data_IF_349573923106
#
_entry.id   IF_349573923106
#
_cell.length_a   1.000
_cell.length_b   1.000
_cell.length_c   1.000
_cell.angle_alpha   90.00
_cell.angle_beta   90.00
_cell.angle_gamma   90.00
#
_symmetry.space_group_name_H-M   'P 1'
#
loop_
_entity.id
_entity.type
_entity.pdbx_description
1 polymer ?
#
# COMPACT_ATOMS: atom_id res chain seq x y z
N UNK A 1 -42.67 -9.77 -16.39
CA UNK A 1 -42.73 -8.68 -15.83
C UNK A 1 -42.31 -9.04 -13.99
N UNK A 2 -43.40 -10.02 -13.60
CA UNK A 2 -43.26 -10.56 -12.59
C UNK A 2 -42.68 -11.51 -12.26
N UNK A 3 -41.92 -12.61 -12.88
CA UNK A 3 -40.72 -13.08 -13.04
C UNK A 3 -39.49 -12.47 -12.90
N UNK A 4 -39.49 -11.17 -13.75
CA UNK A 4 -38.30 -10.08 -13.60
C UNK A 4 -38.28 -10.00 -12.06
N UNK A 5 -38.67 -9.35 -11.58
CA UNK A 5 -38.80 -8.53 -10.56
C UNK A 5 -38.89 -9.74 -9.36
N UNK A 6 -39.29 -10.83 -9.59
CA UNK A 6 -38.79 -12.19 -8.78
C UNK A 6 -37.07 -12.38 -8.84
N UNK A 7 -37.11 -12.27 -9.66
CA UNK A 7 -35.04 -12.74 -10.02
C UNK A 7 -34.58 -11.67 -9.58
N UNK A 8 -34.71 -10.38 -9.68
CA UNK A 8 -34.26 -9.40 -9.16
C UNK A 8 -34.49 -8.94 -7.64
N UNK A 9 -35.23 -9.54 -7.05
CA UNK A 9 -35.31 -9.46 -5.35
C UNK A 9 -34.25 -10.21 -4.90
N UNK A 10 -34.61 -12.34 -5.58
CA UNK A 10 -33.60 -12.93 -5.26
C UNK A 10 -32.25 -12.85 -5.66
N UNK A 11 -31.88 -11.62 -6.53
CA UNK A 11 -30.33 -11.22 -6.85
C UNK A 11 -29.86 -10.22 -5.62
N UNK A 12 -30.80 -9.30 -5.02
CA UNK A 12 -30.27 -8.50 -4.65
C UNK A 12 -29.67 -8.89 -3.00
N UNK A 13 -30.40 -9.62 -2.45
CA UNK A 13 -29.61 -9.84 -1.23
C UNK A 13 -28.44 -10.63 -1.15
N UNK A 14 -28.66 -11.63 -1.93
CA UNK A 14 -27.17 -12.18 -2.12
C UNK A 14 -26.17 -11.00 -3.01
N UNK A 15 -26.32 -10.03 -3.55
CA UNK A 15 -25.44 -8.97 -4.03
C UNK A 15 -24.78 -8.25 -3.47
N UNK A 16 -26.04 -7.42 -1.67
CA UNK A 16 -25.73 -7.06 -1.13
C UNK A 16 -24.49 -7.80 -0.05
N UNK A 17 -24.92 -9.05 0.58
CA UNK A 17 -24.59 -9.94 1.26
C UNK A 17 -22.60 -10.40 0.88
N UNK A 18 -22.85 -10.74 -0.35
CA UNK A 18 -21.08 -11.06 -1.31
C UNK A 18 -20.58 -9.60 -1.13
N UNK A 19 -21.01 -8.70 -1.61
CA UNK A 19 -19.96 -7.45 -0.87
C UNK A 19 -19.64 -6.76 -0.36
N UNK A 20 -20.90 -6.95 0.78
CA UNK A 20 -20.29 -6.36 1.93
C UNK A 20 -19.06 -7.24 2.58
N UNK A 21 -19.45 -9.16 2.42
CA UNK A 21 -18.22 -10.06 2.61
C UNK A 21 -17.20 -9.90 2.08
N UNK A 22 -17.17 -10.02 0.75
CA UNK A 22 -15.86 -9.38 -0.01
C UNK A 22 -15.12 -7.66 0.55
N UNK A 23 -16.01 -6.53 0.65
CA UNK A 23 -15.02 -5.78 1.19
C UNK A 23 -14.58 -5.97 2.93
N UNK A 24 -15.33 -6.56 3.65
CA UNK A 24 -14.97 -7.12 5.09
C UNK A 24 -13.51 -7.67 4.67
N UNK A 25 -13.06 -8.92 3.80
CA UNK A 25 -12.25 -9.67 3.35
C UNK A 25 -11.34 -8.42 2.75
N UNK A 26 -11.40 -7.58 2.28
CA UNK A 26 -10.16 -6.71 1.41
C UNK A 26 -9.89 -6.07 2.34
N UNK A 27 -10.88 -5.47 3.61
CA UNK A 27 -10.56 -4.77 4.51
C UNK A 27 -9.44 -5.12 5.70
N UNK A 28 -10.05 -6.47 5.77
CA UNK A 28 -8.58 -7.37 6.74
C UNK A 28 -7.66 -7.35 6.04
N UNK A 29 -7.62 -7.96 4.88
CA UNK A 29 -6.00 -8.32 4.16
C UNK A 29 -5.53 -6.42 3.89
N UNK A 30 -6.15 -5.54 4.03
CA UNK A 30 -5.29 -3.79 3.57
C UNK A 30 -5.01 -3.64 5.40
N UNK A 31 -5.68 -4.40 6.45
CA UNK A 31 -5.36 -3.85 7.69
C UNK A 31 -4.51 -4.56 8.02
N UNK A 32 -4.04 -5.98 7.72
CA UNK A 32 -2.79 -6.51 8.11
C UNK A 32 -1.57 -6.61 7.41
N UNK A 33 -1.63 -5.70 5.87
CA UNK A 33 -0.75 -5.49 5.11
C UNK A 33 -0.26 -4.35 5.73
N UNK A 34 -0.51 -3.12 6.13
CA UNK A 34 -0.57 -2.12 6.96
C UNK A 34 -0.67 -1.81 8.44
N UNK A 35 -0.88 -3.30 9.15
CA UNK A 35 -0.66 -3.01 10.39
C UNK A 35 0.44 -2.47 10.87
N UNK A 36 1.66 -3.16 10.71
CA UNK A 36 3.03 -2.58 11.09
C UNK A 36 3.29 -0.89 10.78
N UNK A 37 2.79 -0.34 9.68
CA UNK A 37 2.90 0.75 9.32
C UNK A 37 1.67 1.78 9.92
N UNK A 38 0.53 1.21 10.75
CA UNK A 38 -0.15 2.33 11.78
C UNK A 38 0.11 2.13 12.79
N UNK A 39 0.09 0.87 13.60
CA UNK A 39 0.25 0.49 14.94
C UNK A 39 1.63 1.03 15.43
N UNK A 40 1.76 1.34 16.40
CA UNK A 40 3.14 2.13 17.13
C UNK A 40 3.63 3.61 16.82
N UNK A 41 2.76 4.29 15.79
CA UNK A 41 3.05 5.44 15.46
C UNK A 41 2.49 6.62 15.66
N UNK A 42 1.87 6.42 16.92
CA UNK A 42 0.83 7.34 17.86
C UNK A 42 -0.04 8.43 16.52
N UNK A 43 -0.62 7.61 15.43
CA UNK A 43 -1.32 8.53 14.60
C UNK A 43 -3.04 8.45 15.35
N UNK A 44 -3.35 9.84 15.27
CA UNK A 44 -4.78 10.17 15.37
C UNK A 44 -5.66 9.18 15.06
N UNK A 45 -6.86 8.38 15.70
CA UNK A 45 -7.60 7.60 15.20
C UNK A 45 -8.52 7.94 13.89
N UNK A 46 -8.79 9.44 13.82
CA UNK A 46 -9.39 10.16 12.95
C UNK A 46 -8.37 9.52 11.30
N UNK A 47 -7.24 9.77 11.27
CA UNK A 47 -6.36 9.46 10.48
C UNK A 47 -5.97 8.00 9.55
N UNK A 48 -6.25 7.38 10.25
CA UNK A 48 -6.62 6.09 10.20
C UNK A 48 -7.93 6.06 9.55
N UNK A 49 -9.10 6.06 10.12
CA UNK A 49 -10.36 6.32 9.76
C UNK A 49 -10.20 6.70 8.12
N UNK A 50 -10.27 8.23 7.85
CA UNK A 50 -9.82 8.59 6.78
C UNK A 50 -9.37 8.02 5.90
N UNK A 51 -8.16 7.56 6.17
CA UNK A 51 -7.68 6.48 5.27
C UNK A 51 -8.01 4.91 4.44
N UNK A 52 -8.51 4.53 5.70
CA UNK A 52 -10.02 3.33 5.31
C UNK A 52 -11.15 3.69 4.31
N UNK A 53 -11.30 5.20 4.71
CA UNK A 53 -12.17 5.92 3.78
C UNK A 53 -12.15 5.57 2.39
N UNK A 54 -10.54 6.36 2.18
CA UNK A 54 -10.43 6.47 1.08
C UNK A 54 -9.97 4.81 0.06
N UNK A 55 -9.68 4.13 1.04
CA UNK A 55 -8.82 2.34 0.55
C UNK A 55 -10.59 1.78 0.31
N UNK A 56 -11.75 2.14 0.90
CA UNK A 56 -12.59 1.73 0.25
C UNK A 56 -13.30 2.27 -1.03
N UNK A 57 -12.46 3.44 -0.88
CA UNK A 57 -13.19 3.70 -3.30
C UNK A 57 -12.62 2.79 -3.90
N UNK A 58 -11.41 2.25 -3.85
CA UNK A 58 -10.87 1.06 -4.61
C UNK A 58 -11.22 -0.29 -4.01
N UNK A 59 -11.77 -0.82 -2.94
CA UNK A 59 -12.07 -1.69 -2.56
C UNK A 59 -13.38 -2.26 -3.33
N UNK A 60 -14.46 -0.96 -3.36
CA UNK A 60 -15.79 -1.08 -4.06
C UNK A 60 -15.51 -1.27 -5.56
N UNK A 61 -14.13 -0.63 -6.48
CA UNK A 61 -14.57 -0.62 -7.35
C UNK A 61 -14.15 -2.33 -8.31
N UNK A 62 -13.29 -3.05 -7.18
CA UNK A 62 -13.08 -4.46 -7.77
C UNK A 62 -13.96 -5.48 -6.91
N UNK A 63 -14.45 -4.84 -5.96
CA UNK A 63 -15.51 -5.85 -5.18
C UNK A 63 -16.84 -5.88 -6.01
N UNK A 64 -17.32 -4.82 -6.33
CA UNK A 64 -18.81 -5.09 -7.23
C UNK A 64 -18.57 -6.21 -8.29
N UNK A 65 -18.14 -5.92 -9.21
CA UNK A 65 -18.19 -7.14 -10.40
C UNK A 65 -17.78 -8.56 -9.82
N UNK A 66 -17.29 -8.61 -8.88
CA UNK A 66 -16.69 -9.96 -8.09
C UNK A 66 -18.41 -10.35 -7.76
N UNK A 67 -18.99 -9.28 -7.02
CA UNK A 67 -20.20 -9.38 -5.84
C UNK A 67 -21.10 -9.91 -6.74
N UNK A 68 -21.19 -9.37 -8.44
CA UNK A 68 -22.47 -9.75 -9.50
C UNK A 68 -22.40 -11.15 -9.48
N UNK A 69 -20.85 -11.86 -9.93
CA UNK A 69 -20.45 -13.05 -10.22
C UNK A 69 -21.32 -13.77 -9.38
N UNK A 70 -20.91 -13.93 -8.23
CA UNK A 70 -21.41 -14.16 -6.42
C UNK A 70 -22.94 -14.41 -6.48
N UNK A 71 -23.25 -13.16 -6.82
CA UNK A 71 -24.67 -12.81 -6.27
C UNK A 71 -25.70 -14.06 -7.65
N UNK A 72 -24.81 -13.67 -9.13
CA UNK A 72 -25.51 -14.46 -9.87
C UNK A 72 -25.70 -15.76 -9.71
N UNK A 73 -24.61 -16.46 -9.31
CA UNK A 73 -24.20 -18.14 -9.01
C UNK A 73 -25.35 -18.12 -7.81
N UNK A 74 -25.62 -17.64 -6.66
CA UNK A 74 -26.16 -17.74 -5.59
C UNK A 74 -27.17 -17.89 -5.70
N UNK A 75 -28.38 -16.91 -6.71
CA UNK A 75 -29.20 -16.89 -7.24
C UNK A 75 -30.13 -17.86 -7.90
N UNK A 76 -28.67 -18.00 -9.21
CA UNK A 76 -29.39 -19.22 -10.32
C UNK A 76 -29.32 -20.94 -9.34
N UNK A 77 -28.33 -20.82 -8.21
CA UNK A 77 -27.89 -21.97 -7.68
C UNK A 77 -29.08 -22.32 -6.73
N UNK A 78 -29.57 -21.17 -6.51
CA UNK A 78 -30.88 -21.70 -5.22
C UNK A 78 -31.90 -21.84 -5.72
N UNK A 79 -32.68 -21.05 -7.04
CA UNK A 79 -33.29 -21.29 -7.89
C UNK A 79 -33.70 -22.68 -8.25
N UNK A 80 -32.39 -23.06 -8.98
CA UNK A 80 -31.93 -24.36 -9.36
C UNK A 80 -32.04 -25.58 -8.66
N UNK A 81 -32.27 -25.38 -7.18
CA UNK A 81 -31.99 -26.27 -6.03
C UNK A 81 -33.13 -26.55 -5.47
N UNK A 82 -34.06 -25.22 -5.94
CA UNK A 82 -35.74 -25.89 -5.65
C UNK A 82 -36.34 -26.00 -6.57
N UNK A 83 -35.69 -26.28 -7.40
CA UNK A 83 -36.61 -26.53 -9.08
C UNK A 83 -37.44 -25.33 -9.68
N UNK A 84 -36.88 -24.20 -9.41
CA UNK A 84 -37.50 -23.43 -9.86
C UNK A 84 -37.28 -22.84 -11.26
N UNK A 85 -36.54 -23.37 -11.57
CA UNK A 85 -35.52 -23.02 -12.98
C UNK A 85 -36.31 -24.30 -13.69
N UNK A 86 -36.45 -25.70 -13.56
CA UNK A 86 -37.12 -26.49 -14.01
C UNK A 86 -38.85 -26.44 -14.53
N UNK A 87 -39.71 -25.93 -13.74
CA UNK A 87 -40.46 -25.25 -13.59
C UNK A 87 -40.63 -23.89 -14.54
N UNK A 88 -40.41 -23.43 -14.67
CA UNK A 88 -40.06 -22.15 -15.49
C UNK A 88 -39.88 -22.67 -17.19
N UNK A 89 -39.05 -23.49 -17.01
CA UNK A 89 -38.62 -24.60 -18.62
C UNK A 89 -39.69 -25.06 -18.95
N UNK A 90 -40.30 -25.59 -17.98
CA UNK A 90 -41.39 -26.77 -18.45
C UNK A 90 -42.92 -26.03 -18.58
N UNK A 91 -42.52 -24.30 -17.94
CA UNK A 91 -43.71 -23.77 -18.56
C UNK A 91 -43.41 -23.04 -19.95
N UNK A 92 -42.45 -23.16 -20.39
CA UNK A 92 -42.34 -22.93 -22.12
C UNK A 92 -41.27 -21.47 -21.70
N UNK A 93 -40.65 -20.86 -20.49
CA UNK A 93 -40.04 -19.81 -20.33
C UNK A 93 -38.55 -19.94 -20.71
N UNK A 94 -38.07 -19.62 -21.82
CA UNK A 94 -36.71 -19.84 -22.34
C UNK A 94 -35.50 -19.57 -21.02
N UNK A 95 -34.46 -20.06 -20.80
CA UNK A 95 -33.26 -19.51 -19.94
C UNK A 95 -32.89 -18.02 -20.50
N UNK A 96 -32.79 -17.52 -21.67
CA UNK A 96 -32.26 -16.42 -21.64
C UNK A 96 -33.40 -15.18 -21.68
N UNK A 97 -34.55 -15.63 -21.06
CA UNK A 97 -35.54 -14.41 -20.69
C UNK A 97 -35.59 -14.18 -19.17
N UNK A 98 -34.91 -15.44 -18.30
CA UNK A 98 -34.38 -15.47 -16.91
C UNK A 98 -33.38 -14.64 -17.25
N UNK A 99 -32.58 -14.75 -18.18
CA UNK A 99 -31.15 -13.45 -18.28
C UNK A 99 -31.16 -12.45 -18.26
N UNK A 100 -32.02 -11.87 -18.93
CA UNK A 100 -32.30 -10.58 -19.48
C UNK A 100 -32.64 -9.73 -18.06
N UNK A 101 -33.15 -9.84 -17.24
CA UNK A 101 -33.56 -8.93 -15.87
C UNK A 101 -31.69 -8.75 -15.36
N UNK A 102 -31.48 -10.00 -14.64
CA UNK A 102 -29.76 -9.84 -14.27
C UNK A 102 -29.14 -9.01 -14.12
N UNK A 103 -29.36 -9.33 -16.19
CA UNK A 103 -28.41 -8.32 -16.86
C UNK A 103 -28.57 -7.31 -17.50
N UNK A 104 -29.84 -6.77 -17.52
CA UNK A 104 -30.28 -4.78 -17.45
C UNK A 104 -30.14 -4.58 -15.93
N UNK A 105 -30.18 -5.16 -14.95
CA UNK A 105 -29.27 -4.88 -13.65
C UNK A 105 -27.29 -4.49 -13.77
N UNK A 106 -27.12 -5.42 -14.08
CA UNK A 106 -25.50 -5.81 -14.30
C UNK A 106 -24.91 -4.30 -15.33
N UNK A 107 -25.71 -3.94 -16.52
CA UNK A 107 -25.72 -2.32 -17.29
C UNK A 107 -26.13 -1.43 -16.23
N UNK A 108 -26.96 -0.96 -15.55
CA UNK A 108 -27.29 -0.21 -14.51
C UNK A 108 -25.88 -0.03 -13.03
N UNK A 109 -25.53 -1.16 -12.84
CA UNK A 109 -24.63 -1.37 -11.92
C UNK A 109 -22.99 -0.55 -12.73
N UNK A 110 -22.82 -1.47 -13.97
CA UNK A 110 -21.31 -1.03 -14.88
C UNK A 110 -21.68 0.43 -15.21
N UNK A 111 -22.75 1.30 -15.37
CA UNK A 111 -23.11 2.58 -15.75
C UNK A 111 -22.88 3.59 -14.38
N UNK A 112 -22.95 3.05 -13.16
CA UNK A 112 -22.95 3.39 -12.10
C UNK A 112 -21.19 3.24 -11.82
N UNK A 113 -21.10 2.38 -11.64
CA UNK A 113 -19.32 1.92 -11.77
C UNK A 113 -18.64 2.83 -12.43
N UNK A 114 -18.85 3.33 -14.01
CA UNK A 114 -18.35 3.64 -14.85
C UNK A 114 -18.30 5.42 -14.10
N UNK A 115 -18.87 6.08 -13.65
CA UNK A 115 -19.43 7.42 -12.84
C UNK A 115 -18.31 7.55 -11.86
N UNK A 116 -18.28 6.07 -11.06
CA UNK A 116 -17.71 5.96 -9.89
C UNK A 116 -16.23 6.03 -10.26
N UNK A 117 -16.09 5.68 -11.19
CA UNK A 117 -14.32 5.11 -11.33
C UNK A 117 -13.82 6.90 -11.96
N UNK A 118 -14.48 7.18 -12.85
CA UNK A 118 -14.21 8.58 -13.70
C UNK A 118 -14.16 10.02 -12.36
N UNK A 119 -14.85 9.73 -11.50
CA UNK A 119 -15.09 10.92 -10.67
C UNK A 119 -14.85 10.87 -9.38
N UNK A 120 -15.06 9.73 -8.69
CA UNK A 120 -14.58 8.85 -6.74
C UNK A 120 -13.52 8.43 -6.79
N UNK A 121 -13.06 7.55 -7.39
CA UNK A 121 -12.28 6.51 -7.53
C UNK A 121 -10.73 7.65 -7.50
N UNK A 122 -10.65 8.44 -8.75
CA UNK A 122 -9.47 8.70 -9.07
C UNK A 122 -8.83 9.86 -7.75
N UNK A 123 -9.88 10.70 -7.55
CA UNK A 123 -9.40 11.82 -6.29
C UNK A 123 -9.13 10.93 -5.00
N UNK A 124 -10.10 9.33 -4.65
CA UNK A 124 -9.91 9.20 -3.32
C UNK A 124 -8.63 8.32 -3.38
N UNK A 125 -8.01 7.68 -4.36
CA UNK A 125 -6.86 6.82 -4.56
C UNK A 125 -5.60 8.13 -4.61
N UNK A 126 -5.62 9.27 -5.07
CA UNK A 126 -5.15 10.29 -4.79
C UNK A 126 -4.83 10.81 -3.83
N UNK A 127 -5.79 11.06 -3.20
CA UNK A 127 -5.72 10.94 -1.52
C UNK A 127 -5.35 10.38 -0.03
N UNK A 128 -5.25 8.81 -0.74
CA UNK A 128 -4.91 7.37 0.06
C UNK A 128 -3.33 7.71 -0.16
N UNK A 129 -2.68 7.83 -1.53
CA UNK A 129 -1.41 7.83 -1.89
C UNK A 129 -0.67 9.28 -0.95
N UNK A 130 -1.41 10.41 -1.23
CA UNK A 130 -1.06 11.43 -0.07
C UNK A 130 -0.49 10.68 1.16
N UNK A 131 -2.09 11.01 2.02
CA UNK A 131 -2.13 10.46 3.38
C UNK A 131 -0.95 9.08 3.87
N UNK A 132 -1.43 7.93 2.85
CA UNK A 132 0.32 7.17 3.10
C UNK A 132 1.62 7.63 3.36
N UNK A 133 2.04 8.59 2.47
CA UNK A 133 3.18 8.94 2.22
C UNK A 133 3.50 9.74 3.56
N UNK A 134 2.39 10.64 4.00
CA UNK A 134 2.53 11.39 5.00
C UNK A 134 2.79 10.86 6.50
N UNK A 135 2.07 9.63 6.18
CA UNK A 135 2.20 8.81 7.36
C UNK A 135 3.14 8.14 7.26
N UNK A 136 4.48 7.71 6.00
CA UNK A 136 5.57 7.43 6.01
C UNK A 136 6.74 8.42 6.74
N UNK A 137 5.99 9.73 6.38
CA UNK A 137 6.95 10.47 7.02
C UNK A 137 6.84 11.07 7.96
N UNK A 138 6.16 10.61 9.19
CA UNK A 138 5.50 10.92 10.44
C UNK A 138 6.87 10.35 10.88
N UNK A 139 6.58 8.50 10.90
CA UNK A 139 7.86 8.35 11.48
C UNK A 139 8.64 7.61 9.89
N UNK A 140 9.80 8.00 9.52
CA UNK A 140 10.44 8.04 8.59
C UNK A 140 11.55 6.43 9.21
N UNK A 141 11.04 5.50 10.14
CA UNK A 141 11.68 4.22 10.16
C UNK A 141 11.98 4.19 8.82
N UNK A 142 13.51 4.08 8.32
CA UNK A 142 13.90 3.61 7.17
C UNK A 142 13.72 1.85 7.86
N UNK A 143 12.92 1.20 6.37
CA UNK A 143 12.07 0.11 6.93
C UNK A 143 13.42 -1.18 6.94
N UNK A 144 14.52 -0.71 7.82
CA UNK A 144 15.54 -1.53 8.62
C UNK A 144 14.89 -2.69 9.47
N UNK A 145 15.03 -3.67 8.49
CA UNK A 145 14.87 -5.48 9.40
C UNK A 145 16.31 -5.69 9.96
N UNK A 146 15.97 -5.52 11.32
CA UNK A 146 16.94 -6.18 12.12
C UNK A 146 18.07 -7.14 11.53
N UNK A 147 18.84 -7.33 11.71
CA UNK A 147 19.46 -8.11 10.78
C UNK A 147 19.97 -8.02 9.41
N UNK A 148 19.04 -7.68 9.14
CA UNK A 148 19.17 -7.25 7.31
C UNK A 148 20.17 -6.09 6.86
N UNK A 149 20.66 -6.24 5.43
CA UNK A 149 21.40 -5.25 4.73
C UNK A 149 20.64 -4.38 4.00
N UNK A 150 20.30 -3.24 4.47
CA UNK A 150 19.30 -2.60 3.78
C UNK A 150 20.36 -1.96 2.56
N UNK A 151 19.99 -1.64 1.56
CA UNK A 151 20.54 -1.46 0.36
C UNK A 151 19.42 0.16 -0.03
N UNK A 152 18.70 0.32 0.59
CA UNK A 152 17.79 1.86 0.10
C UNK A 152 18.59 2.98 -0.24
N UNK A 153 19.52 3.44 0.28
CA UNK A 153 20.69 4.35 -0.02
C UNK A 153 21.67 4.14 -1.02
N UNK A 154 21.68 4.89 -2.10
CA UNK A 154 22.75 4.84 -3.07
C UNK A 154 24.16 5.15 -2.47
N UNK A 155 24.76 4.08 -2.93
CA UNK A 155 26.41 3.50 -2.73
C UNK A 155 26.71 3.73 -0.94
N UNK A 156 25.21 3.07 -0.31
CA UNK A 156 25.70 2.80 1.32
C UNK A 156 25.22 1.44 1.67
N UNK A 157 25.57 0.54 2.02
CA UNK A 157 24.80 -0.46 2.97
C UNK A 157 24.72 -0.42 4.28
N UNK A 158 23.62 -0.60 5.12
CA UNK A 158 23.18 -0.66 6.43
C UNK A 158 22.68 -1.53 7.03
N UNK A 159 23.54 -2.01 8.26
CA UNK A 159 23.08 -2.95 8.90
C UNK A 159 23.05 -2.87 10.09
N UNK A 160 21.48 -2.66 10.76
CA UNK A 160 21.32 -2.84 12.22
C UNK A 160 21.00 -4.15 13.12
N UNK A 161 21.68 -4.36 13.97
CA UNK A 161 21.19 -5.93 14.85
C UNK A 161 19.67 -5.37 15.31
N UNK A 162 19.60 -4.49 15.93
CA UNK A 162 18.41 -3.76 16.94
C UNK A 162 18.04 -2.92 16.48
N UNK A 163 16.45 -2.49 16.25
CA UNK A 163 16.22 -1.23 15.45
C UNK A 163 14.87 -1.24 16.66
N UNK A 164 14.77 -0.08 17.38
CA UNK A 164 13.87 0.27 18.40
C UNK A 164 12.75 1.15 17.37
N UNK A 165 11.47 1.04 16.89
CA UNK A 165 10.73 1.55 16.61
C UNK A 165 9.95 2.90 16.99
N UNK A 166 10.27 3.12 18.48
CA UNK A 166 9.56 4.01 19.14
C UNK A 166 10.36 5.11 19.42
N UNK A 167 11.80 5.30 19.52
CA UNK A 167 13.25 5.61 19.70
C UNK A 167 13.32 6.30 18.41
N UNK A 168 13.27 5.98 17.30
CA UNK A 168 14.30 5.56 16.41
C UNK A 168 15.61 5.26 16.60
N UNK A 169 16.04 4.66 17.52
CA UNK A 169 17.49 4.31 17.89
C UNK A 169 18.10 2.93 17.40
N UNK A 170 19.25 3.07 17.07
CA UNK A 170 19.51 1.73 16.21
C UNK A 170 20.64 1.78 17.20
N UNK A 171 20.93 0.13 17.19
CA UNK A 171 22.40 -0.39 17.90
C UNK A 171 22.86 -1.33 17.06
N UNK A 172 24.33 -1.44 17.80
CA UNK A 172 25.14 -2.36 16.60
C UNK A 172 25.14 -2.16 15.06
N UNK A 173 25.37 -1.04 14.62
CA UNK A 173 25.67 -0.59 13.68
C UNK A 173 26.73 -1.14 12.49
N UNK A 174 26.26 -1.12 11.12
CA UNK A 174 27.77 -1.51 10.49
C UNK A 174 27.31 -1.06 9.13
N UNK A 175 27.73 0.69 8.49
CA UNK A 175 27.70 0.55 7.42
C UNK A 175 29.20 0.96 6.44
N UNK A 176 28.50 0.36 5.29
CA UNK A 176 29.71 0.14 4.45
C UNK A 176 28.98 1.48 3.83
N UNK A 177 30.52 2.66 3.06
CA UNK A 177 30.18 3.50 2.56
C UNK A 177 30.86 3.06 1.09
N UNK A 178 30.35 3.29 -0.15
CA UNK A 178 31.03 2.58 -1.17
C UNK A 178 31.27 4.15 -2.30
N UNK A 179 30.94 4.94 -1.47
CA UNK A 179 31.32 6.26 -2.68
C UNK A 179 32.30 6.60 -3.62
N UNK A 180 33.26 5.97 -2.84
CA UNK A 180 34.81 6.69 -3.29
C UNK A 180 35.16 4.83 -4.12
N UNK A 181 34.68 4.98 -5.63
CA UNK A 181 35.73 3.20 -6.25
C UNK A 181 36.85 2.91 -5.79
N UNK A 182 37.57 3.84 -5.23
CA UNK A 182 38.93 3.27 -4.67
C UNK A 182 39.29 3.33 -3.19
N UNK A 183 38.18 3.35 -2.68
CA UNK A 183 38.35 3.57 -1.10
C UNK A 183 37.11 2.86 -0.40
N UNK A 184 37.09 1.57 0.43
CA UNK A 184 35.85 1.29 1.08
C UNK A 184 35.78 1.53 2.69
N UNK A 185 34.77 2.40 2.89
CA UNK A 185 34.90 2.61 4.44
C UNK A 185 33.73 2.42 4.86
N UNK A 186 34.38 0.96 6.16
CA UNK A 186 33.10 0.34 7.38
C UNK A 186 33.10 1.08 8.22
N UNK A 187 31.71 1.74 8.89
CA UNK A 187 31.65 2.42 9.76
C UNK A 187 31.42 1.62 10.84
N UNK A 188 31.36 1.27 12.24
CA UNK A 188 30.91 0.24 12.89
C UNK A 188 30.08 1.20 13.97
N UNK A 189 29.41 0.96 14.76
CA UNK A 189 28.58 2.11 15.73
C UNK A 189 28.05 1.04 17.07
N UNK A 190 28.02 1.40 18.42
CA UNK A 190 27.40 0.74 18.93
C UNK A 190 25.99 1.17 19.11
N UNK A 191 25.92 2.86 19.29
CA UNK A 191 24.26 3.94 18.84
C UNK A 191 24.42 4.67 18.15
N UNK A 192 22.85 4.39 17.00
CA UNK A 192 22.81 5.81 16.72
C UNK A 192 21.61 6.19 16.24
N UNK A 193 21.50 7.35 15.74
CA UNK A 193 19.77 7.83 15.73
C UNK A 193 20.15 8.09 14.07
N UNK A 194 18.42 7.72 13.49
CA UNK A 194 18.33 8.29 12.12
C UNK A 194 17.09 9.53 12.21
N UNK A 195 17.72 10.21 10.94
CA UNK A 195 16.21 11.02 10.72
C UNK A 195 16.47 11.48 9.11
N UNK A 196 15.90 12.49 9.14
CA UNK A 196 15.81 13.47 7.64
C UNK A 196 16.25 14.64 8.01
N UNK A 197 16.97 15.72 6.95
CA UNK A 197 16.81 17.07 6.82
C UNK A 197 15.93 17.57 7.10
N UNK A 198 15.19 18.69 7.05
CA UNK A 198 14.12 19.55 7.26
C UNK A 198 13.75 19.80 5.79
N UNK A 199 14.40 19.54 4.89
CA UNK A 199 14.15 19.32 3.26
C UNK A 199 14.15 18.41 3.06
N UNK A 200 14.07 17.16 3.45
CA UNK A 200 14.09 16.14 2.98
C UNK A 200 14.96 15.34 2.28
N UNK A 201 15.85 16.18 1.52
CA UNK A 201 16.92 15.89 0.58
C UNK A 201 18.01 14.77 0.82
N UNK A 202 18.41 14.93 2.69
CA UNK A 202 19.34 14.08 2.88
C UNK A 202 19.20 13.54 4.30
N UNK A 203 19.51 11.97 3.78
CA UNK A 203 19.20 11.18 5.55
C UNK A 203 20.93 11.37 6.38
N UNK A 204 20.12 11.93 7.86
CA UNK A 204 21.61 12.11 8.47
C UNK A 204 21.12 10.74 9.68
N UNK A 205 22.50 9.99 9.96
CA UNK A 205 22.72 9.58 10.88
C UNK A 205 23.53 10.05 11.90
N UNK A 206 23.39 10.30 13.36
CA UNK A 206 24.38 10.51 14.51
C UNK A 206 24.32 9.22 15.42
N UNK A 207 25.72 8.53 14.79
CA UNK A 207 26.60 7.39 15.53
C UNK A 207 27.56 7.57 16.47
N UNK A 208 27.28 7.19 17.60
CA UNK A 208 28.15 7.02 18.70
C UNK A 208 28.87 6.00 19.32
N UNK A 209 29.94 6.37 19.47
CA UNK A 209 31.32 5.37 20.03
C UNK A 209 31.16 4.55 19.06
N UNK A 210 31.70 4.40 18.41
CA UNK A 210 32.39 3.46 16.94
C UNK A 210 33.34 3.71 16.56
N UNK A 211 33.86 2.87 15.60
CA UNK A 211 35.62 3.06 14.30
C UNK A 211 35.08 3.18 13.12
N UNK A 212 35.89 3.42 12.33
CA UNK A 212 35.73 4.00 11.01
C UNK A 212 36.99 3.40 10.72
N UNK A 213 36.80 2.58 9.77
CA UNK A 213 37.84 1.38 9.35
C UNK A 213 37.96 1.62 7.61
N UNK A 214 39.15 2.22 7.34
CA UNK A 214 39.69 2.31 5.78
C UNK A 214 40.14 1.63 5.25
N UNK A 215 39.79 1.30 4.14
CA UNK A 215 40.98 0.37 3.02
C UNK A 215 41.27 0.95 1.50
N UNK A 216 42.37 1.38 1.10
CA UNK A 216 42.32 1.82 -0.44
C UNK A 216 42.54 0.56 -0.99
N UNK A 217 41.73 0.25 -2.18
CA UNK A 217 41.76 -1.24 -3.24
C UNK A 217 42.92 -1.62 -3.75
N UNK A 218 43.90 -0.55 -3.91
CA UNK A 218 44.94 -0.47 -4.96
C UNK A 218 46.09 -0.23 -4.16
N UNK A 219 46.13 -0.57 -2.70
CA UNK A 219 47.28 -0.26 -1.97
C UNK A 219 46.64 -1.03 -0.63
N UNK A 220 46.85 -2.42 -0.60
CA UNK A 220 46.57 -3.37 0.57
C UNK A 220 47.27 -3.36 1.82
N UNK A 221 48.39 -2.14 1.96
CA UNK A 221 49.17 -2.23 3.10
C UNK A 221 48.92 -1.09 3.50
N UNK A 222 47.78 -0.14 3.22
CA UNK A 222 47.49 1.07 3.98
C UNK A 222 46.08 0.93 4.85
N UNK A 223 45.89 0.62 5.80
CA UNK A 223 44.88 0.36 6.80
C UNK A 223 44.89 1.85 7.69
N UNK A 224 43.32 2.05 8.25
CA UNK A 224 43.20 3.75 8.51
C UNK A 224 42.34 3.02 9.38
N UNK A 225 42.53 2.53 10.59
CA UNK A 225 41.37 2.69 12.21
C UNK A 225 41.39 4.13 12.65
N UNK A 226 39.75 4.96 12.35
CA UNK A 226 39.50 6.26 13.45
C UNK A 226 38.59 5.42 14.54
N UNK A 227 38.83 5.93 15.71
CA UNK A 227 37.74 5.95 16.90
C UNK A 227 36.92 7.13 16.83
N UNK A 228 35.32 6.70 17.02
CA UNK A 228 34.97 8.60 17.57
C UNK A 228 33.96 8.69 18.29
N UNK A 229 33.53 9.56 19.43
CA UNK A 229 32.54 9.21 20.25
C UNK A 229 31.56 9.57 20.01
N UNK A 230 31.57 10.63 18.45
CA UNK A 230 30.54 11.18 17.85
C UNK A 230 30.37 11.42 16.60
N UNK A 231 30.13 10.76 15.46
CA UNK A 231 30.15 11.09 14.24
C UNK A 231 29.07 11.53 13.48
N UNK A 232 28.79 12.22 12.70
CA UNK A 232 27.37 12.29 11.78
C UNK A 232 27.88 12.05 10.71
N UNK A 233 26.88 10.93 9.77
CA UNK A 233 26.62 10.43 8.59
C UNK A 233 25.87 11.20 8.09
N UNK A 234 26.16 11.52 6.89
CA UNK A 234 25.10 12.52 5.85
C UNK A 234 25.07 11.53 4.46
N UNK A 235 24.05 11.04 4.07
CA UNK A 235 23.72 10.44 3.10
C UNK A 235 22.54 11.18 1.86
N UNK A 236 23.06 11.32 0.55
CA UNK A 236 22.01 11.97 -0.20
C UNK A 236 20.69 10.88 -0.28
N UNK A 237 19.81 11.63 0.45
CA UNK A 237 18.62 10.53 0.24
C UNK A 237 17.58 11.48 -1.01
N UNK A 238 18.16 11.22 -2.62
CA UNK A 238 17.48 11.18 -3.89
C UNK A 238 16.91 10.63 -3.73
N UNK A 239 16.10 8.99 -3.07
CA UNK A 239 14.90 8.13 -3.26
C UNK A 239 13.98 8.39 -2.38
N UNK A 240 14.45 9.67 -1.33
CA UNK A 240 13.43 9.77 -0.24
C UNK A 240 13.22 10.96 -0.26
N UNK A 241 13.92 11.85 -1.01
CA UNK A 241 13.67 13.21 -1.08
C UNK A 241 12.53 13.59 -1.52
N UNK A 242 12.02 14.43 -1.02
CA UNK A 242 10.81 15.59 -1.25
C UNK A 242 11.09 16.30 -2.40
N UNK A 243 10.97 16.17 -3.65
CA UNK A 243 10.40 17.29 -4.36
C UNK A 243 9.11 17.58 -3.74
N UNK A 244 8.85 18.31 -3.58
CA UNK A 244 7.26 19.22 -3.19
C UNK A 244 6.57 19.22 -4.51
N UNK A 245 5.70 17.82 -4.33
CA UNK A 245 5.23 17.59 -5.45
C UNK A 245 4.39 18.73 -5.01
N UNK A 246 3.76 19.85 -6.04
CA UNK A 246 3.04 20.38 -5.73
C UNK A 246 1.30 19.51 -5.93
N UNK A 247 -0.02 19.85 -6.10
CA UNK A 247 -1.19 19.56 -6.20
C UNK A 247 -0.88 18.91 -8.00
N UNK A 248 -0.35 19.35 -8.61
CA UNK A 248 0.57 19.10 -10.07
C UNK A 248 1.55 17.93 -9.82
N UNK A 249 1.99 16.66 -9.08
CA UNK A 249 2.73 15.70 -9.47
C UNK A 249 1.57 14.82 -10.51
N UNK A 250 2.26 14.28 -11.55
CA UNK A 250 1.90 13.82 -12.47
C UNK A 250 1.12 12.43 -12.01
N UNK A 251 -0.37 12.36 -11.85
CA UNK A 251 -1.07 11.51 -11.35
C UNK A 251 -0.67 10.17 -12.50
N UNK A 252 -0.34 8.81 -12.03
CA UNK A 252 -0.69 7.65 -12.76
C UNK A 252 -1.78 7.35 -13.26
N UNK A 253 -1.73 6.69 -14.18
CA UNK A 253 -2.84 6.25 -14.99
C UNK A 253 -3.69 5.78 -14.28
N UNK A 254 -3.67 4.86 -12.92
CA UNK A 254 -4.62 4.47 -12.32
C UNK A 254 -5.17 5.83 -10.92
N UNK A 255 -5.29 6.87 -11.66
CA UNK A 255 -5.46 8.49 -10.79
C UNK A 255 -5.95 9.24 -11.86
N UNK A 256 -5.69 9.29 -13.19
CA UNK A 256 -7.03 9.83 -14.04
C UNK A 256 -8.20 9.74 -14.05
N UNK A 257 -8.61 10.49 -14.47
CA UNK A 257 -10.28 9.83 -14.82
C UNK A 257 -9.97 9.90 -16.46
N UNK A 258 -11.14 9.15 -16.85
CA UNK A 258 -11.04 8.28 -18.15
C UNK A 258 -11.44 9.82 -19.26
N UNK A 259 -11.72 10.77 -18.84
CA UNK A 259 -11.17 12.50 -19.80
C UNK A 259 -10.05 13.04 -19.85
N UNK A 260 -9.03 12.60 -18.63
CA UNK A 260 -7.55 12.90 -18.68
C UNK A 260 -6.53 12.24 -18.89
N UNK A 261 -6.97 10.25 -19.33
CA UNK A 261 -6.20 9.76 -20.10
C UNK A 261 -5.84 9.98 -21.43
#
# INVERSE_FOLDING_TARGET
MLIDRYILKNHLLPFIFSSFTLIAVFLLQFLMKFADRLVGKGLGTWVIVKLISYNLAWMVVLVVPMSVLVSTLMTFGAMAQNNEVAVLKSSGVSLYRMMIAPFLAALVITYGLIQFNNNVYPNANHAARILLQDISKKKPTLSLVPGVFSNEVKNHSILAKEVDPNSNELKFLTIYDYTDPQKVNIITAERGNIYFSKDQSKLIMDLFEGEIHQTVRLQRDTYRKMLFKKHRLTMDAENFSFKQSSFDQQRGDRELGAAEM
#
